data_IF_917774708909
#
_entry.id   IF_917774708909
#
_cell.length_a   1.000
_cell.length_b   1.000
_cell.length_c   1.000
_cell.angle_alpha   90.00
_cell.angle_beta   90.00
_cell.angle_gamma   90.00
#
_symmetry.space_group_name_H-M   'P 1'
#
loop_
_entity.id
_entity.type
_entity.pdbx_description
1 polymer ?
#
# COMPACT_ATOMS: atom_id res chain seq x y z
N UNK A 1 -5.16 9.90 -15.36
CA UNK A 1 -5.05 8.26 -14.72
C UNK A 1 -3.87 7.57 -14.57
N UNK A 2 -2.36 8.21 -14.88
CA UNK A 2 -1.12 8.03 -15.48
C UNK A 2 -0.17 7.38 -13.75
N UNK A 3 -0.09 8.24 -12.85
CA UNK A 3 1.22 8.05 -12.07
C UNK A 3 0.17 7.58 -10.51
N UNK A 4 -0.84 8.14 -9.97
CA UNK A 4 -1.39 7.32 -9.23
C UNK A 4 -1.66 5.53 -9.28
N UNK A 5 -1.95 5.35 -10.34
CA UNK A 5 -1.78 3.46 -10.46
C UNK A 5 -0.61 2.75 -10.25
N UNK A 6 0.44 3.83 -11.00
CA UNK A 6 1.89 3.25 -10.56
C UNK A 6 2.55 3.35 -9.62
N UNK A 7 2.13 4.16 -8.74
CA UNK A 7 2.39 4.63 -7.57
C UNK A 7 1.59 3.79 -6.29
N UNK A 8 0.29 2.45 -6.92
CA UNK A 8 -0.30 1.83 -6.04
C UNK A 8 0.36 0.77 -6.26
N UNK A 9 0.57 0.44 -7.40
CA UNK A 9 1.58 -0.97 -7.56
C UNK A 9 2.95 -0.70 -6.95
N UNK A 10 3.64 -0.03 -6.96
CA UNK A 10 4.61 0.40 -5.88
C UNK A 10 4.83 0.06 -4.79
N UNK A 11 3.71 0.34 -4.05
CA UNK A 11 3.43 -0.07 -3.11
C UNK A 11 3.14 -1.16 -2.94
N UNK A 12 1.99 -1.74 -3.43
CA UNK A 12 1.83 -3.25 -3.54
C UNK A 12 3.24 -4.48 -3.91
N UNK A 13 4.48 -3.54 -4.72
CA UNK A 13 5.52 -4.81 -4.70
C UNK A 13 6.40 -4.52 -3.17
N UNK A 14 6.54 -2.92 -2.57
CA UNK A 14 7.07 -2.71 -1.58
C UNK A 14 6.66 -3.44 -0.44
N UNK A 15 5.53 -3.60 0.01
CA UNK A 15 4.68 -4.27 0.86
C UNK A 15 4.78 -5.95 0.37
N UNK A 16 5.14 -6.56 -0.38
CA UNK A 16 5.35 -7.93 -0.42
C UNK A 16 6.94 -8.34 -0.40
N UNK A 17 7.76 -7.01 -0.66
CA UNK A 17 9.20 -7.35 -0.42
C UNK A 17 9.36 -7.12 1.26
N UNK A 18 8.62 -6.23 1.52
CA UNK A 18 8.96 -6.52 3.27
C UNK A 18 8.56 -7.14 4.16
N UNK A 19 7.27 -8.24 3.81
CA UNK A 19 5.97 -8.89 4.00
C UNK A 19 7.59 -10.54 3.95
N UNK A 20 7.79 -10.81 2.62
CA UNK A 20 9.16 -11.88 2.10
C UNK A 20 10.23 -11.90 2.77
N UNK A 21 10.77 -10.67 3.50
CA UNK A 21 11.69 -10.53 4.53
C UNK A 21 11.75 -10.68 5.89
N UNK A 22 10.50 -10.74 6.28
CA UNK A 22 9.76 -11.25 7.93
C UNK A 22 9.89 -9.52 8.09
N UNK A 23 9.92 -8.10 7.78
CA UNK A 23 10.13 -6.94 8.25
C UNK A 23 8.89 -6.88 9.23
N UNK A 24 7.94 -6.88 8.33
CA UNK A 24 6.68 -6.72 9.04
C UNK A 24 5.37 -8.37 9.10
N UNK A 25 4.82 -8.29 9.99
CA UNK A 25 3.90 -10.00 9.89
C UNK A 25 2.82 -9.71 8.87
N UNK A 26 2.36 -8.78 8.18
CA UNK A 26 1.64 -8.67 7.05
C UNK A 26 0.07 -7.78 7.62
N UNK A 27 0.24 -7.62 9.16
CA UNK A 27 -1.07 -6.84 9.90
C UNK A 27 -0.98 -5.43 10.49
N UNK A 28 0.51 -5.17 10.40
CA UNK A 28 0.88 -4.00 10.87
C UNK A 28 1.54 -2.94 10.30
N UNK A 29 1.30 -1.67 10.66
CA UNK A 29 1.78 -0.10 9.62
C UNK A 29 1.20 0.02 8.39
N UNK A 30 1.35 1.39 7.72
CA UNK A 30 0.82 1.97 6.87
C UNK A 30 1.70 2.22 5.92
N UNK A 31 1.55 2.21 4.05
CA UNK A 31 2.54 2.79 3.30
C UNK A 31 1.97 3.67 2.51
N UNK A 32 2.73 4.99 3.00
CA UNK A 32 2.26 6.21 2.09
C UNK A 32 3.35 6.96 0.64
N UNK A 33 2.84 7.21 0.29
CA UNK A 33 3.27 8.15 -1.31
C UNK A 33 2.76 9.22 -1.30
N UNK A 34 3.71 10.33 -1.70
CA UNK A 34 2.93 11.71 -2.31
C UNK A 34 2.95 11.39 -3.67
N UNK A 35 1.93 11.86 -4.19
CA UNK A 35 1.42 12.10 -5.85
C UNK A 35 2.21 13.67 -6.34
N UNK A 36 1.98 13.11 -7.60
CA UNK A 36 2.65 14.27 -7.96
C UNK A 36 1.72 15.59 -8.33
N UNK A 37 0.48 15.72 -7.80
CA UNK A 37 -0.14 16.21 -7.84
C UNK A 37 0.07 17.06 -6.25
N UNK A 38 0.71 16.34 -5.48
CA UNK A 38 1.37 16.90 -3.76
C UNK A 38 0.24 16.43 -2.90
N UNK A 39 -0.97 15.41 -3.41
CA UNK A 39 -1.70 14.77 -2.47
C UNK A 39 -0.64 13.23 -1.91
N UNK A 40 -1.73 12.34 -1.30
CA UNK A 40 -1.10 11.69 -0.60
C UNK A 40 -1.94 10.44 -0.52
N UNK A 41 -1.21 9.44 -1.05
CA UNK A 41 -1.65 7.79 -1.51
C UNK A 41 -1.16 7.14 0.17
N UNK A 42 -2.11 6.44 0.85
CA UNK A 42 -2.27 5.63 1.70
C UNK A 42 -2.60 4.54 1.99
N UNK A 43 -1.82 3.18 1.72
CA UNK A 43 -2.20 1.69 1.69
C UNK A 43 -3.29 1.79 2.92
N UNK A 44 -4.59 1.27 2.73
CA UNK A 44 -5.48 0.87 3.62
C UNK A 44 -4.81 0.36 5.14
N UNK A 45 -4.95 0.57 6.07
CA UNK A 45 -4.67 -0.32 7.39
C UNK A 45 -5.11 -1.48 6.97
N UNK A 46 -4.58 -2.95 7.50
CA UNK A 46 -4.60 -3.82 6.87
C UNK A 46 -6.15 -4.22 7.87
N UNK A 47 -6.69 -5.03 6.77
CA UNK A 47 -8.06 -5.43 7.55
C UNK A 47 -8.04 -6.69 8.20
N UNK A 48 -8.91 -6.48 9.63
CA UNK A 48 -9.17 -7.67 10.34
C UNK A 48 -9.76 -8.57 9.10
N UNK A 49 -9.03 -9.85 9.00
CA UNK A 49 -9.40 -10.85 8.85
C UNK A 49 -9.92 -11.15 6.84
N UNK A 50 -10.10 -9.77 6.25
CA UNK A 50 -10.64 -10.25 5.19
C UNK A 50 -9.86 -9.94 3.71
N UNK A 51 -8.76 -10.43 3.19
CA UNK A 51 -7.41 -10.71 2.68
C UNK A 51 -7.50 -8.53 1.61
N UNK A 52 -5.96 -8.74 1.15
CA UNK A 52 -5.43 -7.53 0.62
C UNK A 52 -6.27 -7.01 -1.16
N UNK A 53 -7.91 -6.47 -0.47
CA UNK A 53 -8.46 -6.11 -1.93
C UNK A 53 -8.20 -4.77 -2.27
N UNK A 54 -8.07 -3.70 -3.10
CA UNK A 54 -7.84 -2.36 -3.42
C UNK A 54 -8.86 -1.20 -3.54
N UNK A 55 -9.78 -1.61 -2.64
CA UNK A 55 -11.60 -1.34 -2.16
C UNK A 55 -10.75 0.19 -0.96
N UNK A 56 -9.68 0.01 -0.57
CA UNK A 56 -9.72 0.87 0.60
C UNK A 56 -8.60 1.66 0.77
N UNK A 57 -7.77 2.39 -0.96
CA UNK A 57 -7.16 3.38 -0.76
C UNK A 57 -8.40 4.63 -0.99
N UNK A 58 -7.35 5.47 -0.63
CA UNK A 58 -8.00 6.95 -0.11
C UNK A 58 -7.14 7.99 -0.33
#
# INVERSE_FOLDING_TARGET
MGSDNRLREQICLLAKSMFDRGLTGGSTGNISARTEDGGLLVSPPAPASDGWTRRGWR
#
